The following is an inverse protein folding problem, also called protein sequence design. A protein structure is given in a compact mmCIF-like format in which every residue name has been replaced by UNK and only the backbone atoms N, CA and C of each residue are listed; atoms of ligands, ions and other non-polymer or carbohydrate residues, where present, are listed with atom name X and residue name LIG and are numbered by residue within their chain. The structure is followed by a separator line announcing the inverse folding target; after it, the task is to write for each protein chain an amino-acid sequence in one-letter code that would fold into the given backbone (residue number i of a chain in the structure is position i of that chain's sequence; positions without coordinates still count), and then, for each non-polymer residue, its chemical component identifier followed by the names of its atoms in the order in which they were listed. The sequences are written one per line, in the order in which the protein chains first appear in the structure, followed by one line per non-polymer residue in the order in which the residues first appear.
data_IF_900298182162
#
_entry.id   IF_900298182162
#
_cell.length_a   1.000
_cell.length_b   1.000
_cell.length_c   1.000
_cell.angle_alpha   90.00
_cell.angle_beta   90.00
_cell.angle_gamma   90.00
#
_symmetry.space_group_name_H-M   'P 1'
#
loop_
_entity.id
_entity.type
_entity.pdbx_description
1 polymer ?
#
# COMPACT_ATOMS: atom_id res chain seq x y z
N UNK A 1 22.14 32.19 -57.05
CA UNK A 1 23.26 31.94 -55.70
C UNK A 1 21.78 32.03 -54.38
N UNK A 2 20.83 31.05 -54.76
CA UNK A 2 19.65 31.29 -53.45
C UNK A 2 19.77 29.42 -52.76
N UNK A 3 20.61 28.74 -51.95
CA UNK A 3 20.25 27.55 -51.59
C UNK A 3 20.46 26.97 -50.50
N UNK A 4 20.84 27.82 -48.98
CA UNK A 4 21.62 27.19 -48.13
C UNK A 4 20.98 27.46 -46.90
N UNK A 5 19.63 27.81 -46.98
CA UNK A 5 18.69 28.29 -45.84
C UNK A 5 17.78 27.32 -44.91
N UNK A 6 17.90 26.33 -45.68
CA UNK A 6 16.98 24.67 -45.01
C UNK A 6 17.52 24.43 -44.23
N UNK A 7 18.88 24.06 -44.20
CA UNK A 7 19.44 22.69 -42.97
C UNK A 7 19.49 23.25 -41.94
N UNK A 8 19.13 24.47 -41.49
CA UNK A 8 19.26 25.05 -40.33
C UNK A 8 17.85 24.85 -39.75
N UNK A 9 16.83 25.61 -40.19
CA UNK A 9 15.18 25.16 -39.97
C UNK A 9 15.02 23.49 -39.26
N UNK A 10 14.96 22.66 -40.37
CA UNK A 10 15.22 21.10 -40.06
C UNK A 10 16.04 20.53 -38.86
N UNK A 11 16.97 21.00 -38.60
CA UNK A 11 17.67 20.53 -37.42
C UNK A 11 16.98 21.19 -36.18
N UNK A 12 16.39 22.44 -36.30
CA UNK A 12 16.00 22.54 -35.52
C UNK A 12 14.56 22.01 -34.89
N UNK A 13 13.89 21.93 -35.74
CA UNK A 13 12.43 21.24 -35.53
C UNK A 13 12.99 19.62 -34.58
N UNK A 14 13.64 18.77 -35.57
CA UNK A 14 14.19 18.02 -34.82
C UNK A 14 14.69 17.70 -33.31
N UNK A 15 15.42 18.76 -32.76
CA UNK A 15 15.89 19.08 -31.43
C UNK A 15 14.43 19.42 -30.44
N UNK A 16 13.64 20.31 -30.88
CA UNK A 16 12.42 20.60 -30.33
C UNK A 16 11.23 19.10 -30.02
N UNK A 17 11.36 18.42 -31.38
CA UNK A 17 10.69 17.23 -31.25
C UNK A 17 11.12 16.13 -30.57
N UNK A 18 13.09 15.63 -30.06
CA UNK A 18 13.60 15.57 -29.30
C UNK A 18 13.33 15.56 -28.02
N UNK A 19 13.35 17.09 -27.28
CA UNK A 19 12.56 17.41 -26.21
C UNK A 19 11.30 17.38 -25.73
N UNK A 20 10.49 17.56 -26.38
CA UNK A 20 9.01 17.27 -26.37
C UNK A 20 9.05 15.94 -25.98
N UNK A 21 9.53 14.72 -26.72
CA UNK A 21 9.49 13.19 -26.99
C UNK A 21 10.28 12.74 -25.15
N UNK A 22 11.18 13.08 -25.48
CA UNK A 22 12.02 13.49 -23.64
C UNK A 22 11.38 13.92 -22.40
N UNK A 23 10.44 14.53 -22.57
CA UNK A 23 9.68 14.92 -21.88
C UNK A 23 8.29 13.68 -21.16
N UNK A 24 7.57 13.59 -22.36
CA UNK A 24 6.59 13.33 -22.22
C UNK A 24 7.39 11.35 -22.17
N UNK A 25 8.26 10.68 -21.92
CA UNK A 25 8.76 9.86 -21.54
C UNK A 25 8.80 9.41 -20.21
N UNK A 26 9.82 11.11 -19.56
CA UNK A 26 10.05 11.21 -18.89
C UNK A 26 8.41 11.33 -17.35
N UNK A 27 7.67 11.94 -18.01
CA UNK A 27 6.61 12.12 -17.56
C UNK A 27 5.86 10.64 -17.37
N UNK A 28 5.73 9.76 -18.23
CA UNK A 28 5.23 8.36 -18.17
C UNK A 28 5.79 7.46 -17.08
N UNK A 29 7.07 8.28 -17.05
CA UNK A 29 8.28 7.12 -16.42
C UNK A 29 7.74 7.65 -14.51
N UNK A 30 7.73 8.79 -14.19
CA UNK A 30 7.37 9.71 -13.09
C UNK A 30 6.03 8.93 -12.10
N UNK A 31 4.72 8.65 -13.26
CA UNK A 31 3.54 8.46 -12.46
C UNK A 31 4.02 7.02 -12.13
N UNK A 32 4.79 5.78 -12.38
CA UNK A 32 4.82 4.45 -11.99
C UNK A 32 6.00 4.69 -10.91
N UNK A 33 6.65 5.48 -10.71
CA UNK A 33 7.36 5.53 -9.16
C UNK A 33 6.55 5.72 -8.11
N UNK A 34 6.12 6.95 -8.47
CA UNK A 34 5.01 7.39 -6.81
C UNK A 34 4.20 6.15 -7.10
N UNK A 35 3.57 5.63 -7.68
CA UNK A 35 2.68 4.43 -7.53
C UNK A 35 3.63 3.18 -6.59
N UNK A 36 4.81 3.00 -6.99
CA UNK A 36 5.54 2.15 -6.24
C UNK A 36 6.32 2.47 -4.76
N UNK A 37 6.26 3.64 -4.62
CA UNK A 37 6.35 4.30 -3.40
C UNK A 37 5.34 4.13 -2.12
N UNK A 38 3.80 4.68 -2.84
CA UNK A 38 2.99 4.31 -2.30
C UNK A 38 2.62 2.84 -1.34
N UNK A 39 2.84 1.95 -2.26
CA UNK A 39 2.85 0.65 -1.84
C UNK A 39 4.18 -0.22 -1.12
N UNK A 40 4.86 0.51 -1.04
CA UNK A 40 6.12 0.23 -0.31
C UNK A 40 5.70 1.01 1.27
N UNK A 41 5.40 2.24 1.59
CA UNK A 41 5.25 2.92 2.24
C UNK A 41 3.63 2.37 2.92
N UNK A 42 2.53 1.81 2.35
CA UNK A 42 1.66 1.47 2.89
C UNK A 42 1.39 -0.18 3.36
N UNK A 43 2.82 -0.85 2.72
CA UNK A 43 2.80 -2.26 3.03
C UNK A 43 3.80 -1.90 4.30
N UNK A 44 4.53 -1.32 4.72
CA UNK A 44 5.18 -0.86 5.81
C UNK A 44 4.21 -0.25 6.98
N UNK A 45 3.23 0.58 6.81
CA UNK A 45 2.61 0.87 7.62
C UNK A 45 1.46 -0.09 8.07
N UNK A 46 1.12 -1.21 7.38
CA UNK A 46 0.40 -2.23 7.69
C UNK A 46 1.62 -3.25 8.81
N UNK A 47 2.63 -3.24 7.91
CA UNK A 47 3.45 -4.15 8.62
C UNK A 47 3.52 -3.45 10.38
N UNK A 48 3.63 -2.57 10.25
CA UNK A 48 3.99 -1.58 11.88
C UNK A 48 2.82 -2.17 12.66
N UNK A 49 1.21 -1.82 11.93
CA UNK A 49 0.19 -1.77 12.84
C UNK A 49 -0.17 -3.30 13.44
N UNK A 50 0.21 -4.06 12.43
CA UNK A 50 0.28 -5.42 12.92
C UNK A 50 1.39 -5.97 13.88
N UNK A 51 2.92 -5.46 13.96
CA UNK A 51 4.10 -5.41 14.62
C UNK A 51 3.22 -4.69 16.62
N UNK A 52 2.61 -4.01 16.05
CA UNK A 52 2.28 -2.99 17.67
C UNK A 52 1.09 -3.41 18.36
N UNK A 53 0.10 -4.48 16.90
CA UNK A 53 -0.83 -5.55 17.73
C UNK A 53 -0.32 -6.69 18.49
N UNK A 54 0.74 -7.39 18.08
CA UNK A 54 0.99 -8.50 18.51
C UNK A 54 2.11 -7.83 19.90
N UNK A 55 2.81 -6.81 19.49
CA UNK A 55 3.25 -6.22 20.76
C UNK A 55 2.69 -5.78 22.08
N UNK A 56 1.22 -5.38 21.74
CA UNK A 56 0.27 -5.17 23.03
C UNK A 56 0.12 -6.19 23.75
N UNK A 57 -0.28 -7.21 22.63
CA UNK A 57 -0.86 -8.24 23.17
C UNK A 57 0.09 -9.06 23.98
N UNK A 58 1.54 -9.07 23.95
CA UNK A 58 2.60 -9.96 24.49
C UNK A 58 2.58 -9.04 25.86
N UNK A 59 2.27 -7.68 25.50
CA UNK A 59 2.57 -7.18 27.19
C UNK A 59 1.15 -7.37 28.28
N UNK A 60 0.14 -6.80 27.59
CA UNK A 60 -0.76 -6.84 28.03
C UNK A 60 -1.70 -8.44 28.56
N UNK A 61 -1.58 -9.34 27.69
CA UNK A 61 -2.36 -10.19 27.34
C UNK A 61 -3.74 -10.14 27.25
N UNK A 62 -4.23 -8.91 26.17
CA UNK A 62 -5.05 -8.45 26.15
C UNK A 62 -5.31 -7.91 24.55
N UNK A 63 -6.50 -8.09 24.01
CA UNK A 63 -6.10 -7.64 22.16
C UNK A 63 -6.85 -6.17 22.38
N UNK A 64 -5.82 -5.49 21.84
CA UNK A 64 -6.53 -3.98 21.64
C UNK A 64 -7.84 -3.68 20.87
N UNK A 65 -8.43 -3.03 21.94
CA UNK A 65 -10.34 -2.55 21.35
C UNK A 65 -9.79 -1.54 20.35
N UNK A 66 -9.12 -0.39 20.40
CA UNK A 66 -8.89 0.82 20.23
C UNK A 66 -8.17 1.20 19.45
N UNK A 67 -7.70 2.26 18.09
CA UNK A 67 -6.34 2.71 17.73
C UNK A 67 -5.61 3.15 18.91
N UNK A 68 -6.08 3.68 19.71
CA UNK A 68 -5.51 3.94 21.24
C UNK A 68 -4.47 2.65 21.82
N UNK A 69 -4.99 2.04 21.74
CA UNK A 69 -4.49 0.87 22.72
C UNK A 69 -2.76 0.22 21.51
N UNK A 70 -3.20 0.71 20.66
CA UNK A 70 -1.52 0.77 19.94
C UNK A 70 -0.82 1.97 19.74
N UNK A 71 -1.14 3.13 19.93
CA UNK A 71 -0.22 4.22 20.08
C UNK A 71 1.22 3.84 20.77
N UNK A 72 1.32 3.28 22.29
CA UNK A 72 2.56 3.25 22.83
C UNK A 72 3.34 1.94 22.36
N UNK A 73 2.76 0.94 21.07
CA UNK A 73 3.76 0.03 20.29
C UNK A 73 3.33 0.69 18.72
N UNK A 74 3.40 1.16 18.28
CA UNK A 74 3.31 1.78 16.62
C UNK A 74 4.69 2.89 16.60
N UNK A 75 5.54 2.19 15.82
CA UNK A 75 7.34 3.19 15.48
C UNK A 75 6.39 4.01 14.52
N UNK A 76 5.36 4.06 13.65
CA UNK A 76 5.59 4.93 12.80
C UNK A 76 4.17 5.95 12.97
N UNK A 77 4.13 7.41 12.98
CA UNK A 77 2.93 7.68 13.48
C UNK A 77 2.14 7.96 12.48
N UNK A 78 2.07 8.17 11.14
CA UNK A 78 1.92 8.13 9.94
C UNK A 78 1.09 6.96 9.94
N UNK A 79 0.80 5.63 10.24
CA UNK A 79 0.12 4.64 10.21
C UNK A 79 -1.05 4.63 11.40
N UNK A 80 -0.82 5.47 12.55
CA UNK A 80 -1.49 5.18 13.44
C UNK A 80 -2.44 6.64 12.63
N UNK A 81 -2.42 7.54 11.97
CA UNK A 81 -2.70 8.61 11.84
C UNK A 81 -3.61 8.06 10.95
N UNK A 82 -3.06 7.21 9.84
CA UNK A 82 -3.83 7.06 8.76
C UNK A 82 -5.17 5.72 9.12
N UNK A 83 -4.51 5.28 10.22
CA UNK A 83 -5.85 4.09 10.81
C UNK A 83 -7.09 5.03 11.45
N UNK A 84 -6.94 6.00 12.00
CA UNK A 84 -7.66 6.93 12.88
C UNK A 84 -8.49 7.54 11.59
N UNK A 85 -7.86 8.41 10.70
CA UNK A 85 -8.38 8.29 9.33
C UNK A 85 -9.59 7.68 8.74
N UNK A 86 -8.98 6.26 8.98
CA UNK A 86 -10.20 5.39 8.13
C UNK A 86 -9.71 4.91 7.47
N UNK A 87 -8.43 5.29 6.77
CA UNK A 87 -7.79 4.70 5.68
C UNK A 87 -7.08 3.60 5.25
N UNK A 88 -6.64 2.49 6.66
CA UNK A 88 -6.78 1.49 7.49
C UNK A 88 -7.74 1.32 8.50
N UNK A 89 -8.00 0.15 7.50
CA UNK A 89 -8.50 -1.15 8.93
C UNK A 89 -8.22 -1.98 9.54
N UNK A 90 -8.25 -2.03 11.00
CA UNK A 90 -7.63 -3.38 11.60
C UNK A 90 -8.86 -4.22 12.19
N UNK A 91 -9.00 -5.80 11.68
CA UNK A 91 -9.65 -6.41 12.28
C UNK A 91 -9.38 -6.59 13.62
N UNK A 92 -10.27 -6.20 14.79
CA UNK A 92 -9.91 -6.40 16.05
C UNK A 92 -9.93 -7.58 16.33
N UNK A 93 -10.96 -8.46 15.82
CA UNK A 93 -11.03 -9.75 16.25
C UNK A 93 -10.38 -10.97 15.51
N UNK A 94 -9.06 -10.78 14.87
CA UNK A 94 -8.49 -11.67 13.75
C UNK A 94 -7.87 -12.73 14.42
N UNK A 95 -7.78 -12.30 15.65
CA UNK A 95 -6.74 -13.31 16.59
C UNK A 95 -7.49 -14.51 17.40
N UNK A 96 -8.81 -13.66 17.72
CA UNK A 96 -9.74 -15.42 17.75
C UNK A 96 -10.14 -16.12 17.13
N UNK A 97 -9.55 -15.87 15.47
CA UNK A 97 -10.21 -16.69 14.23
C UNK A 97 -9.19 -17.81 14.34
N UNK A 98 -9.62 -19.19 14.04
CA UNK A 98 -8.69 -20.32 13.80
C UNK A 98 -8.11 -19.77 12.28
N UNK A 99 -6.69 -20.02 12.21
CA UNK A 99 -5.85 -20.04 10.86
C UNK A 99 -6.91 -21.27 9.73
N UNK A 100 -7.23 -20.37 8.88
CA UNK A 100 -8.17 -21.37 7.87
C UNK A 100 -6.80 -22.27 7.14
N UNK A 101 -7.09 -23.79 7.16
CA UNK A 101 -6.51 -24.41 6.77
C UNK A 101 -5.46 -24.26 5.29
N UNK A 102 -4.41 -24.22 4.82
CA UNK A 102 -3.71 -23.69 3.61
C UNK A 102 -3.95 -22.37 3.70
N UNK A 103 -4.39 -21.59 4.45
CA UNK A 103 -4.30 -20.07 4.41
C UNK A 103 -2.69 -19.37 4.65
N UNK A 104 -2.35 -18.28 4.39
CA UNK A 104 -1.29 -17.62 5.00
C UNK A 104 -1.38 -17.28 6.45
N UNK A 105 -2.56 -16.71 6.13
CA UNK A 105 -2.99 -16.50 7.61
C UNK A 105 -4.33 -15.77 7.65
N UNK A 106 -4.96 -15.04 9.28
CA UNK A 106 -5.53 -14.01 9.12
C UNK A 106 -5.08 -12.64 8.87
N UNK A 107 -6.15 -12.26 7.55
CA UNK A 107 -5.96 -10.59 7.84
C UNK A 107 -6.22 -9.92 9.01
N UNK A 108 -5.52 -9.56 9.56
CA UNK A 108 -5.43 -8.33 10.65
C UNK A 108 -5.39 -7.00 10.46
N UNK A 109 -4.96 -6.83 9.22
CA UNK A 109 -5.27 -5.13 9.07
C UNK A 109 -5.11 -5.12 6.86
N UNK A 110 -6.09 -3.82 6.61
CA UNK A 110 -5.87 -3.89 4.97
C UNK A 110 -6.08 -2.78 5.13
N UNK A 111 -5.83 -1.91 3.87
CA UNK A 111 -6.85 -0.81 3.49
C UNK A 111 -7.75 -0.49 3.32
N UNK A 112 -8.54 0.29 3.78
CA UNK A 112 -9.85 0.38 2.97
C UNK A 112 -10.61 0.15 1.92
N UNK A 113 -9.88 0.34 0.71
CA UNK A 113 -10.40 0.66 -0.45
C UNK A 113 -9.44 -1.09 -1.14
N UNK A 114 -8.77 -2.06 -0.49
CA UNK A 114 -8.78 -2.84 -0.55
C UNK A 114 -9.49 -4.37 -1.08
N UNK A 115 -11.18 -4.13 -0.30
CA UNK A 115 -12.36 -4.69 -0.53
C UNK A 115 -12.55 -4.22 -1.92
N UNK A 116 -12.26 -3.22 -2.60
CA UNK A 116 -13.18 -3.24 -3.76
C UNK A 116 -12.28 -2.90 -4.91
N UNK A 117 -10.56 -2.65 -4.34
CA UNK A 117 -10.00 -2.05 -5.95
C UNK A 117 -8.47 -3.33 -5.68
N UNK A 118 -8.00 -4.50 -4.87
CA UNK A 118 -7.46 -4.88 -4.45
C UNK A 118 -6.08 -4.28 -3.21
N UNK A 119 -5.27 -4.78 -3.23
CA UNK A 119 -4.34 -3.61 -2.05
C UNK A 119 -3.52 -4.66 -1.42
N UNK A 120 -3.03 -3.66 -0.68
CA UNK A 120 -1.58 -4.45 0.73
C UNK A 120 -3.05 -4.88 1.45
N UNK A 121 -2.59 -6.13 1.78
CA UNK A 121 -3.18 -6.32 3.46
C UNK A 121 -1.82 -7.11 4.58
N UNK A 122 -1.61 -7.04 5.47
CA UNK A 122 -1.01 -7.65 6.71
C UNK A 122 -2.22 -8.89 7.13
N UNK A 123 -1.04 -9.90 7.48
CA UNK A 123 -1.82 -10.85 8.40
C UNK A 123 -0.94 -10.74 9.54
N UNK A 124 -1.65 -11.35 10.70
CA UNK A 124 -1.47 -11.47 12.35
C UNK A 124 -0.26 -12.24 12.19
N UNK A 125 0.79 -12.29 11.53
CA UNK A 125 2.05 -12.83 11.54
C UNK A 125 3.10 -11.51 11.34
N UNK A 126 2.60 -10.50 10.70
CA UNK A 126 3.07 -9.40 10.54
C UNK A 126 3.39 -9.21 9.02
N UNK A 127 3.32 -10.47 8.19
CA UNK A 127 3.75 -10.37 6.84
C UNK A 127 2.84 -9.87 6.21
N UNK A 128 3.04 -8.87 4.78
CA UNK A 128 2.23 -7.85 3.92
C UNK A 128 2.62 -8.29 2.73
N UNK A 129 1.12 -8.96 1.63
CA UNK A 129 0.75 -9.49 1.09
C UNK A 129 -0.18 -7.85 0.04
N UNK A 130 0.23 -8.17 -1.37
CA UNK A 130 -0.75 -7.74 -2.16
C UNK A 130 -1.51 -8.35 -3.07
N UNK A 131 -2.87 -8.29 -2.58
CA UNK A 131 -4.00 -8.78 -3.08
C UNK A 131 -4.96 -8.57 -4.07
N UNK A 132 -5.50 -9.04 -4.62
CA UNK A 132 -7.25 -8.88 -5.60
C UNK A 132 -8.03 -8.74 -4.91
N UNK A 133 -8.75 -7.73 -5.43
CA UNK A 133 -10.01 -7.57 -4.79
C UNK A 133 -10.81 -9.10 -4.18
N UNK A 134 -11.19 -9.79 -4.96
CA UNK A 134 -11.64 -10.79 -4.68
C UNK A 134 -11.08 -12.03 -3.66
N UNK A 135 -9.75 -11.78 -3.83
CA UNK A 135 -9.26 -12.81 -2.39
C UNK A 135 -9.50 -11.79 -1.38
N UNK A 136 -9.40 -10.43 -1.23
CA UNK A 136 -9.33 -9.88 0.12
C UNK A 136 -10.57 -10.37 0.26
N UNK A 137 -11.59 -10.26 -0.28
CA UNK A 137 -13.33 -10.33 -0.03
C UNK A 137 -13.14 -11.77 0.32
N UNK A 138 -12.71 -12.71 -0.16
CA UNK A 138 -12.95 -14.11 -0.02
C UNK A 138 -12.49 -14.09 1.14
N UNK A 139 -11.17 -13.83 1.89
CA UNK A 139 -10.82 -13.97 3.27
C UNK A 139 -11.21 -13.31 4.27
N UNK A 140 -11.83 -11.90 3.79
CA UNK A 140 -12.80 -11.88 4.93
C UNK A 140 -14.01 -12.06 5.67
N UNK A 141 -14.57 -12.86 4.36
CA UNK A 141 -15.68 -13.78 4.19
C UNK A 141 -15.22 -14.75 5.30
N UNK A 142 -14.44 -15.90 4.90
CA UNK A 142 -13.73 -16.64 5.97
C UNK A 142 -14.32 -16.40 6.98
N UNK A 143 -12.86 -15.03 7.83
CA UNK A 143 -13.35 -14.49 8.80
C UNK A 143 -14.85 -14.23 9.46
N UNK A 144 -15.72 -14.13 9.21
CA UNK A 144 -17.10 -14.12 9.73
C UNK A 144 -17.82 -15.15 9.99
N UNK A 145 -17.53 -16.84 9.44
CA UNK A 145 -18.08 -17.22 9.69
C UNK A 145 -17.79 -18.15 11.05
#
# INVERSE_FOLDING_TARGET
MQATTSRRLRWGVIAVLGLVLLGYVGYQIWDRVQRVSRRVETAHDLEDLALAYVRHYDKTKKWPKDPDDLQPHVTRPGALAKLKEGSYVVVWEAYQLEKPAGSPGVILAYEKDAPTQGGVVAYRDATTVELTADEVKARLTEVKK
#
